data_IF_683899290595
#
_entry.id   IF_683899290595
#
_cell.length_a   1.000
_cell.length_b   1.000
_cell.length_c   1.000
_cell.angle_alpha   90.00
_cell.angle_beta   90.00
_cell.angle_gamma   90.00
#
_symmetry.space_group_name_H-M   'P 1'
#
loop_
_entity.id
_entity.type
_entity.pdbx_description
1 polymer ?
#
# COMPACT_ATOMS: atom_id res chain seq x y z
N UNK A 1 -33.46 -30.55 -10.41
CA UNK A 1 -33.34 -29.18 -9.68
C UNK A 1 -32.53 -28.85 -10.49
N UNK A 2 -32.17 -27.52 -10.76
CA UNK A 2 -30.67 -27.20 -11.56
C UNK A 2 -29.51 -27.08 -10.84
N UNK A 3 -28.32 -27.91 -10.82
CA UNK A 3 -27.13 -27.42 -10.37
C UNK A 3 -26.77 -26.61 -9.59
N UNK A 4 -27.24 -24.99 -9.65
CA UNK A 4 -27.10 -23.88 -8.98
C UNK A 4 -28.16 -24.32 -8.07
N UNK A 5 -29.39 -24.15 -7.93
CA UNK A 5 -30.15 -24.17 -7.06
C UNK A 5 -30.05 -25.24 -5.99
N UNK A 6 -29.44 -26.31 -6.15
CA UNK A 6 -28.83 -27.66 -5.14
C UNK A 6 -27.78 -26.90 -4.25
N UNK A 7 -26.79 -26.16 -4.77
CA UNK A 7 -25.50 -25.74 -4.41
C UNK A 7 -25.63 -24.77 -3.21
N UNK A 8 -27.05 -23.42 -3.68
CA UNK A 8 -27.32 -22.50 -3.10
C UNK A 8 -27.53 -23.26 -1.93
N UNK A 9 -28.62 -24.23 -1.83
CA UNK A 9 -29.32 -24.66 -0.66
C UNK A 9 -27.88 -25.48 0.48
N UNK A 10 -27.09 -26.14 -0.25
CA UNK A 10 -25.83 -26.70 0.18
C UNK A 10 -25.27 -25.25 0.74
N UNK A 11 -25.39 -24.59 0.21
CA UNK A 11 -24.32 -23.05 0.62
C UNK A 11 -24.96 -22.77 2.28
N UNK A 12 -26.53 -21.90 1.98
CA UNK A 12 -27.41 -22.13 3.41
C UNK A 12 -26.51 -23.37 4.05
N UNK A 13 -26.84 -24.17 4.56
CA UNK A 13 -26.36 -25.17 5.17
C UNK A 13 -25.35 -25.55 5.94
N UNK A 14 -24.21 -24.97 4.77
CA UNK A 14 -23.14 -25.85 5.48
C UNK A 14 -22.01 -24.30 5.38
N UNK A 15 -22.34 -23.45 4.93
CA UNK A 15 -22.12 -22.10 4.92
C UNK A 15 -20.68 -22.15 3.54
N UNK A 16 -20.44 -23.03 2.82
CA UNK A 16 -19.66 -23.33 2.15
C UNK A 16 -20.04 -22.38 0.33
N UNK A 17 -19.23 -21.55 -0.22
CA UNK A 17 -19.82 -21.15 -1.13
C UNK A 17 -19.29 -21.47 -2.51
N UNK A 18 -19.87 -21.41 -3.73
CA UNK A 18 -19.41 -21.96 -5.19
C UNK A 18 -19.43 -20.67 -5.88
N UNK A 19 -18.29 -20.84 -7.04
CA UNK A 19 -18.31 -20.24 -8.06
C UNK A 19 -18.57 -21.18 -9.25
N UNK A 20 -18.71 -20.76 -10.29
CA UNK A 20 -19.11 -21.02 -11.27
C UNK A 20 -18.31 -20.30 -12.58
N UNK A 21 -17.28 -20.37 -13.21
CA UNK A 21 -16.72 -19.87 -14.19
C UNK A 21 -17.01 -20.13 -15.61
N UNK A 22 -17.65 -21.71 -15.61
CA UNK A 22 -18.67 -21.39 -16.93
C UNK A 22 -20.18 -21.30 -16.30
N UNK A 23 -21.42 -20.34 -17.12
CA UNK A 23 -22.59 -20.30 -17.06
C UNK A 23 -23.74 -21.77 -17.21
N UNK A 24 -22.76 -22.70 -18.35
CA UNK A 24 -23.35 -23.73 -19.14
C UNK A 24 -23.32 -24.70 -17.89
N UNK A 25 -22.51 -25.05 -17.21
CA UNK A 25 -22.16 -25.80 -16.26
C UNK A 25 -23.22 -25.87 -14.89
N UNK A 26 -23.62 -24.70 -14.66
CA UNK A 26 -24.43 -23.65 -13.73
C UNK A 26 -25.93 -24.00 -14.13
N UNK A 27 -26.78 -24.62 -15.42
CA UNK A 27 -27.52 -24.84 -16.16
C UNK A 27 -27.73 -26.29 -15.61
N UNK A 28 -26.68 -27.53 -15.49
CA UNK A 28 -26.86 -28.55 -15.15
C UNK A 28 -27.76 -29.26 -14.55
N UNK A 29 -28.84 -30.17 -15.20
CA UNK A 29 -29.87 -31.06 -13.65
C UNK A 29 -29.11 -31.93 -13.22
N UNK A 30 -29.17 -32.21 -11.85
CA UNK A 30 -28.23 -32.89 -11.47
C UNK A 30 -29.09 -33.82 -10.21
N UNK A 31 -29.54 -35.19 -9.88
CA UNK A 31 -29.92 -36.01 -8.41
C UNK A 31 -29.25 -36.76 -7.89
N UNK A 32 -29.05 -36.49 -6.82
CA UNK A 32 -28.53 -37.02 -6.24
C UNK A 32 -29.09 -37.12 -4.54
N UNK A 33 -28.71 -38.64 -4.07
CA UNK A 33 -29.59 -38.27 -2.36
C UNK A 33 -28.30 -38.48 -1.88
N UNK A 34 -28.16 -37.70 -0.93
CA UNK A 34 -27.67 -37.47 0.24
C UNK A 34 -27.86 -38.48 1.51
N UNK A 35 -27.60 -39.82 1.47
CA UNK A 35 -27.19 -40.19 2.85
C UNK A 35 -25.94 -40.55 3.49
N UNK A 36 -25.86 -39.89 4.26
CA UNK A 36 -25.05 -39.54 5.51
C UNK A 36 -23.88 -39.37 4.89
N UNK A 37 -23.05 -38.76 3.86
CA UNK A 37 -21.38 -38.99 3.42
C UNK A 37 -21.22 -37.54 4.05
N UNK A 38 -19.42 -37.53 4.23
CA UNK A 38 -19.46 -36.14 4.04
C UNK A 38 -19.48 -35.22 2.99
N UNK A 39 -19.57 -34.01 3.57
CA UNK A 39 -20.12 -32.97 2.26
C UNK A 39 -19.14 -33.00 1.05
N UNK A 40 -17.03 -33.13 1.30
CA UNK A 40 -16.50 -33.43 0.39
C UNK A 40 -16.73 -34.55 -0.87
N UNK A 41 -16.88 -35.80 -0.24
CA UNK A 41 -17.77 -36.86 -1.35
C UNK A 41 -18.49 -36.57 -1.34
N UNK A 42 -20.00 -35.96 -1.12
CA UNK A 42 -20.92 -35.34 -1.63
C UNK A 42 -20.82 -34.62 -2.90
N UNK A 43 -19.82 -33.76 -2.46
CA UNK A 43 -19.59 -32.83 -4.00
C UNK A 43 -18.77 -33.55 -5.31
N UNK A 44 -17.68 -34.14 -4.61
CA UNK A 44 -17.10 -34.73 -5.83
C UNK A 44 -17.61 -35.82 -6.53
N UNK A 45 -18.78 -36.08 -5.86
CA UNK A 45 -20.13 -37.49 -6.68
C UNK A 45 -20.79 -36.27 -7.32
N UNK A 46 -21.12 -35.16 -6.89
CA UNK A 46 -22.69 -33.84 -7.61
C UNK A 46 -21.15 -33.36 -8.90
N UNK A 47 -20.51 -33.18 -8.93
CA UNK A 47 -19.31 -32.65 -9.92
C UNK A 47 -18.79 -33.17 -10.94
N UNK A 48 -19.17 -34.88 -10.93
CA UNK A 48 -18.37 -35.98 -11.46
C UNK A 48 -18.98 -35.15 -12.76
N UNK A 49 -17.89 -35.31 -13.84
CA UNK A 49 -17.28 -35.13 -15.21
C UNK A 49 -17.14 -33.40 -15.34
N UNK A 50 -17.44 -32.26 -14.70
CA UNK A 50 -16.71 -31.14 -14.31
C UNK A 50 -15.34 -30.66 -13.78
N UNK A 51 -14.16 -30.00 -14.07
CA UNK A 51 -13.30 -29.44 -13.57
C UNK A 51 -13.46 -28.91 -12.52
N UNK A 52 -13.24 -29.38 -11.04
CA UNK A 52 -13.43 -28.67 -9.73
C UNK A 52 -12.29 -27.94 -9.22
N UNK A 53 -11.97 -26.94 -8.14
CA UNK A 53 -11.09 -26.74 -7.14
C UNK A 53 -11.92 -27.07 -6.07
N UNK A 54 -11.25 -26.90 -4.39
CA UNK A 54 -11.05 -26.79 -3.22
C UNK A 54 -10.65 -26.21 -2.53
N UNK A 55 -11.34 -25.17 -1.89
CA UNK A 55 -10.73 -24.45 -1.18
C UNK A 55 -10.93 -23.83 0.28
N UNK A 56 -10.08 -23.99 1.05
CA UNK A 56 -9.74 -24.91 2.41
C UNK A 56 -9.51 -23.39 3.57
N UNK A 57 -9.72 -23.50 4.64
CA UNK A 57 -9.08 -22.57 5.76
C UNK A 57 -9.01 -23.42 6.85
N UNK A 58 -7.95 -23.49 7.16
CA UNK A 58 -7.39 -24.73 7.97
C UNK A 58 -8.06 -26.04 7.88
N UNK A 59 -8.63 -26.45 7.99
CA UNK A 59 -9.33 -28.26 7.98
C UNK A 59 -10.69 -28.07 7.28
N UNK A 60 -11.07 -26.84 7.15
CA UNK A 60 -13.13 -26.68 6.97
C UNK A 60 -12.90 -26.00 5.32
N UNK A 61 -13.51 -26.76 4.50
CA UNK A 61 -14.17 -26.39 3.25
C UNK A 61 -14.73 -24.91 3.16
N UNK A 62 -14.34 -24.01 2.53
CA UNK A 62 -15.03 -23.05 2.31
C UNK A 62 -15.41 -22.46 1.27
N UNK A 63 -14.69 -23.22 -0.19
CA UNK A 63 -14.87 -22.29 -1.27
C UNK A 63 -14.97 -23.68 -2.50
N UNK A 64 -15.76 -23.80 -2.99
CA UNK A 64 -15.42 -24.65 -4.22
C UNK A 64 -15.64 -23.83 -5.64
N UNK A 65 -14.39 -23.80 -6.50
CA UNK A 65 -14.41 -23.34 -8.07
C UNK A 65 -15.23 -24.28 -8.52
N UNK A 66 -15.75 -24.37 -9.96
CA UNK A 66 -16.63 -25.33 -10.87
C UNK A 66 -16.28 -24.52 -11.91
N UNK A 67 -15.46 -25.42 -12.83
CA UNK A 67 -15.05 -25.11 -14.62
C UNK A 67 -15.70 -25.72 -15.36
N UNK A 68 -15.96 -25.49 -16.51
CA UNK A 68 -16.84 -26.20 -17.57
C UNK A 68 -15.98 -27.56 -18.28
N UNK A 69 -16.08 -28.27 -18.73
CA UNK A 69 -15.83 -29.54 -19.46
C UNK A 69 -14.89 -29.40 -20.65
N UNK A 70 -13.51 -29.01 -20.71
CA UNK A 70 -13.05 -28.63 -22.24
C UNK A 70 -13.08 -29.87 -23.02
N UNK A 71 -13.53 -29.14 -24.05
CA UNK A 71 -12.56 -29.89 -25.38
C UNK A 71 -11.56 -29.66 -25.40
N UNK A 72 -11.05 -31.19 -25.39
CA UNK A 72 -9.88 -31.64 -25.33
C UNK A 72 -9.30 -30.81 -27.06
N UNK A 73 -8.00 -29.80 -27.03
CA UNK A 73 -7.32 -29.82 -27.92
C UNK A 73 -6.05 -30.34 -27.74
N UNK A 74 -6.54 -31.72 -28.67
CA UNK A 74 -5.36 -31.99 -28.61
C UNK A 74 -3.71 -31.34 -29.45
N UNK A 75 -3.25 -30.61 -28.14
CA UNK A 75 -2.14 -29.98 -28.36
C UNK A 75 -1.32 -31.74 -28.82
N UNK A 76 -0.19 -31.66 -29.51
CA UNK A 76 1.08 -32.84 -29.05
C UNK A 76 1.32 -32.72 -28.19
N UNK A 77 1.41 -33.39 -27.40
CA UNK A 77 2.30 -33.43 -25.98
C UNK A 77 4.04 -33.17 -26.50
N UNK A 78 4.26 -31.80 -26.22
CA UNK A 78 5.27 -31.51 -26.15
C UNK A 78 6.25 -32.18 -24.73
N UNK A 79 6.89 -33.10 -24.31
CA UNK A 79 6.64 -33.50 -23.11
C UNK A 79 6.71 -31.98 -21.96
N UNK A 80 6.10 -31.69 -21.43
CA UNK A 80 6.02 -30.70 -20.28
C UNK A 80 7.60 -31.16 -20.12
N UNK A 81 8.28 -30.05 -20.07
CA UNK A 81 9.32 -30.12 -19.31
C UNK A 81 9.08 -30.25 -17.79
N UNK A 82 9.48 -31.20 -17.02
CA UNK A 82 9.15 -31.81 -15.46
C UNK A 82 9.14 -30.75 -15.10
N UNK A 83 8.06 -30.41 -14.19
CA UNK A 83 7.93 -29.13 -13.88
C UNK A 83 9.07 -29.27 -12.63
N UNK A 84 10.01 -28.47 -12.61
CA UNK A 84 11.36 -28.33 -12.22
C UNK A 84 10.26 -28.14 -10.57
N UNK A 85 10.97 -29.61 -9.71
CA UNK A 85 10.21 -30.43 -8.78
C UNK A 85 9.93 -28.75 -7.79
N UNK A 86 9.22 -28.22 -7.46
CA UNK A 86 9.02 -27.37 -6.61
C UNK A 86 9.63 -27.74 -5.22
N UNK A 87 10.75 -27.18 -4.90
CA UNK A 87 10.95 -27.61 -3.57
C UNK A 87 10.74 -26.58 -2.72
N UNK A 88 9.81 -26.98 -1.27
CA UNK A 88 9.13 -25.68 -0.68
C UNK A 88 9.43 -24.93 0.07
N UNK A 89 11.42 -24.98 0.31
CA UNK A 89 12.68 -23.99 0.19
C UNK A 89 12.54 -22.87 -0.62
N UNK A 90 12.24 -22.85 -2.03
CA UNK A 90 12.36 -22.51 -3.24
C UNK A 90 11.68 -21.26 -3.56
N UNK A 91 10.50 -20.78 -2.64
CA UNK A 91 9.66 -19.43 -2.49
C UNK A 91 10.80 -18.65 -2.00
N UNK A 92 10.60 -17.55 -3.06
CA UNK A 92 11.50 -16.40 -2.70
C UNK A 92 10.93 -15.76 -1.28
N UNK A 93 11.16 -15.50 0.10
CA UNK A 93 11.08 -14.74 0.93
C UNK A 93 10.00 -13.94 0.85
N UNK A 94 8.61 -14.01 1.46
CA UNK A 94 7.86 -13.47 1.17
C UNK A 94 8.27 -11.33 1.63
N UNK A 95 9.06 -11.37 2.98
CA UNK A 95 9.88 -10.12 2.93
C UNK A 95 10.41 -9.38 2.00
N UNK A 96 11.28 -10.61 1.62
CA UNK A 96 12.30 -10.37 0.75
C UNK A 96 11.48 -9.49 -0.86
N UNK A 97 10.50 -10.11 -0.88
CA UNK A 97 9.42 -9.71 -1.93
C UNK A 97 8.75 -8.71 -1.96
N UNK A 98 8.11 -8.37 -0.71
CA UNK A 98 7.65 -7.23 0.22
C UNK A 98 8.75 -5.82 0.02
N UNK A 99 9.68 -6.01 0.73
CA UNK A 99 11.34 -5.24 0.28
C UNK A 99 11.44 -4.64 -1.00
N UNK A 100 11.69 -5.71 -1.72
CA UNK A 100 11.63 -5.42 -2.95
C UNK A 100 10.99 -4.42 -3.59
N UNK A 101 9.62 -4.68 -3.41
CA UNK A 101 8.78 -3.64 -3.92
C UNK A 101 8.23 -2.88 -3.69
N UNK A 102 8.90 -2.19 -2.14
CA UNK A 102 9.28 -1.01 -1.70
C UNK A 102 9.90 -0.05 -2.29
N UNK A 103 11.57 -0.98 -2.28
CA UNK A 103 12.78 -0.14 -3.00
C UNK A 103 11.81 0.09 -4.20
N UNK A 104 11.51 -0.42 -4.66
CA UNK A 104 10.97 -0.26 -6.63
C UNK A 104 9.62 0.76 -6.62
N UNK A 105 9.01 1.09 -5.46
CA UNK A 105 8.00 2.21 -5.27
C UNK A 105 8.97 3.13 -5.13
N UNK A 106 9.58 3.43 -4.06
CA UNK A 106 10.41 4.64 -3.19
C UNK A 106 11.28 4.79 -4.62
N UNK A 107 11.91 4.11 -5.42
CA UNK A 107 12.65 4.42 -6.84
C UNK A 107 12.25 5.32 -7.91
N UNK A 108 10.64 4.80 -7.63
CA UNK A 108 9.29 5.79 -8.57
C UNK A 108 9.11 7.24 -8.48
N UNK A 109 8.76 6.99 -6.70
CA UNK A 109 8.70 8.38 -6.03
C UNK A 109 9.73 9.39 -6.17
N UNK A 110 10.80 9.04 -6.29
CA UNK A 110 12.50 9.49 -6.30
C UNK A 110 12.72 10.12 -7.77
N UNK A 111 12.24 9.24 -8.70
CA UNK A 111 12.17 9.58 -10.11
C UNK A 111 11.24 11.18 -10.81
N UNK A 112 10.55 10.94 -10.12
CA UNK A 112 9.19 11.56 -9.91
C UNK A 112 9.64 13.05 -9.18
N UNK A 113 9.85 12.84 -8.41
CA UNK A 113 10.93 14.38 -7.69
C UNK A 113 12.18 14.81 -8.50
N UNK A 114 12.55 14.06 -9.47
CA UNK A 114 13.83 14.72 -9.71
C UNK A 114 12.94 15.39 -11.56
N UNK A 115 11.67 15.23 -11.57
CA UNK A 115 10.94 15.49 -13.13
C UNK A 115 11.32 16.74 -12.92
N UNK A 116 10.92 17.56 -14.57
CA UNK A 116 10.72 18.85 -14.24
C UNK A 116 9.02 19.40 -13.81
N UNK A 117 8.15 18.58 -14.24
CA UNK A 117 6.82 18.63 -13.56
C UNK A 117 6.48 18.92 -12.03
N UNK A 118 6.12 19.94 -12.19
CA UNK A 118 5.82 20.60 -10.30
C UNK A 118 4.84 19.55 -10.20
N UNK A 119 3.44 19.17 -10.64
CA UNK A 119 2.42 18.46 -10.40
C UNK A 119 2.67 17.19 -10.37
N UNK A 120 3.84 16.26 -11.13
CA UNK A 120 4.21 15.31 -10.81
C UNK A 120 4.95 15.15 -9.50
N UNK A 121 5.87 15.96 -8.71
CA UNK A 121 6.30 16.06 -7.98
C UNK A 121 5.53 16.48 -6.52
N UNK A 122 4.37 17.12 -6.55
CA UNK A 122 3.60 17.44 -5.47
C UNK A 122 2.76 15.80 -5.38
N UNK A 123 2.22 14.99 -6.13
CA UNK A 123 1.96 14.01 -6.23
C UNK A 123 2.97 13.05 -5.30
N UNK A 124 4.59 12.98 -5.94
CA UNK A 124 5.44 12.45 -5.17
C UNK A 124 5.19 12.48 -3.72
N UNK A 125 4.98 14.14 -2.94
CA UNK A 125 5.33 14.51 -1.84
C UNK A 125 4.15 13.89 -1.17
N UNK A 126 2.69 13.74 -1.51
CA UNK A 126 1.67 12.92 -1.10
C UNK A 126 1.41 11.71 -0.97
N UNK A 127 2.51 11.22 -1.76
CA UNK A 127 2.37 9.84 -1.69
C UNK A 127 3.49 9.33 -0.43
N UNK A 128 4.30 10.37 -0.30
CA UNK A 128 5.64 10.03 0.77
C UNK A 128 4.90 10.53 2.30
N UNK A 129 4.39 11.43 2.00
CA UNK A 129 3.71 12.02 3.57
C UNK A 129 2.26 11.08 4.13
N UNK A 130 1.89 10.11 3.63
CA UNK A 130 1.54 8.66 3.63
C UNK A 130 2.34 7.70 4.06
N UNK A 131 3.38 7.55 3.76
CA UNK A 131 4.36 6.58 3.73
C UNK A 131 4.78 6.77 4.99
N UNK A 132 4.87 5.49 5.86
CA UNK A 132 5.17 5.50 7.23
C UNK A 132 6.93 4.34 6.59
N UNK A 133 7.45 5.31 5.87
CA UNK A 133 9.32 5.24 6.23
C UNK A 133 10.20 6.04 6.10
N UNK A 134 11.25 5.71 6.94
CA UNK A 134 12.23 7.07 6.89
C UNK A 134 12.54 7.51 5.51
N UNK A 135 12.79 6.20 5.08
CA UNK A 135 13.53 6.91 3.87
C UNK A 135 12.88 7.78 2.67
N UNK A 136 11.41 7.62 3.49
CA UNK A 136 10.31 9.06 2.53
C UNK A 136 11.15 10.40 3.06
N UNK A 137 11.98 10.32 4.65
CA UNK A 137 11.81 11.73 5.08
C UNK A 137 13.04 12.24 4.12
N UNK A 138 14.10 11.60 3.81
CA UNK A 138 15.03 11.82 2.88
C UNK A 138 14.83 12.31 1.82
N UNK A 139 13.65 11.97 0.81
CA UNK A 139 13.38 12.61 -0.31
C UNK A 139 12.43 13.81 -0.13
N UNK A 140 11.60 13.91 1.01
CA UNK A 140 11.31 15.34 1.52
C UNK A 140 12.11 16.36 2.17
N UNK A 141 13.01 15.90 2.49
CA UNK A 141 14.05 17.23 2.63
C UNK A 141 15.23 17.42 1.99
N UNK A 142 14.85 16.48 0.60
CA UNK A 142 15.35 17.02 -0.99
C UNK A 142 14.84 18.02 -1.68
N UNK A 143 13.03 17.58 -1.51
CA UNK A 143 11.69 18.28 -2.04
C UNK A 143 11.90 19.37 -1.38
N UNK A 144 12.09 19.63 -0.22
CA UNK A 144 12.51 21.20 0.92
C UNK A 144 13.12 21.96 -0.15
N UNK A 145 13.64 21.53 -0.18
CA UNK A 145 15.10 22.60 -1.73
C UNK A 145 14.80 22.74 -2.68
N UNK A 146 13.67 22.39 -3.68
CA UNK A 146 13.14 22.24 -4.58
C UNK A 146 13.26 24.19 -4.85
N UNK A 147 13.26 24.35 -6.54
CA UNK A 147 13.23 25.80 -7.30
C UNK A 147 12.09 26.26 -7.25
N UNK A 148 11.08 24.97 -7.30
CA UNK A 148 9.63 25.52 -7.12
C UNK A 148 9.28 25.77 -6.09
N UNK A 149 8.28 26.79 -5.70
CA UNK A 149 7.83 27.83 -4.73
C UNK A 149 6.92 26.30 -3.86
N UNK A 150 5.42 25.96 -4.62
CA UNK A 150 4.45 25.59 -4.68
C UNK A 150 5.42 23.88 -3.85
N UNK A 151 6.62 23.23 -4.49
CA UNK A 151 7.04 22.30 -4.10
C UNK A 151 7.20 22.19 -2.91
N UNK A 152 8.10 23.53 -2.33
CA UNK A 152 8.66 23.79 -1.15
C UNK A 152 7.80 23.68 -0.15
N UNK A 153 6.92 24.15 -0.57
CA UNK A 153 5.12 24.28 0.59
C UNK A 153 4.72 23.06 0.90
N UNK A 154 4.59 21.92 -0.12
CA UNK A 154 4.17 20.95 -0.15
C UNK A 154 5.14 19.72 0.59
N UNK A 155 6.18 20.36 0.68
CA UNK A 155 7.43 19.34 1.37
C UNK A 155 7.39 19.30 2.90
N UNK A 156 7.05 20.99 3.28
CA UNK A 156 7.03 21.58 4.34
C UNK A 156 5.83 21.06 5.01
N UNK A 157 4.56 20.93 4.32
CA UNK A 157 3.50 20.59 5.08
C UNK A 157 3.53 18.89 5.31
N UNK A 158 4.44 18.48 4.48
CA UNK A 158 4.74 17.05 4.60
C UNK A 158 5.46 16.40 6.32
N UNK A 159 6.55 17.17 6.07
CA UNK A 159 7.44 16.81 6.73
C UNK A 159 6.75 17.50 8.39
N UNK A 160 5.73 18.61 8.42
CA UNK A 160 5.13 19.14 9.54
C UNK A 160 4.56 18.06 10.62
N UNK A 161 3.49 17.45 9.28
CA UNK A 161 3.22 16.18 9.86
C UNK A 161 3.49 14.53 10.54
N UNK A 162 4.80 14.76 9.88
CA UNK A 162 5.55 13.54 10.58
C UNK A 162 5.99 14.06 11.52
N UNK A 163 6.65 12.72 12.04
CA UNK A 163 6.58 12.06 13.74
C UNK A 163 8.15 12.14 13.84
N UNK A 164 9.33 12.22 14.65
CA UNK A 164 10.48 11.69 15.14
C UNK A 164 11.12 12.54 15.08
N UNK A 165 12.24 12.29 14.51
CA UNK A 165 13.59 13.42 14.98
C UNK A 165 14.09 13.41 13.60
N UNK A 166 13.76 12.59 12.40
CA UNK A 166 14.51 12.99 10.74
C UNK A 166 13.61 14.12 10.27
N UNK A 167 12.31 13.97 10.71
CA UNK A 167 11.29 15.32 10.15
C UNK A 167 11.91 16.79 10.39
N UNK A 168 12.73 16.96 11.77
CA UNK A 168 12.89 18.09 12.75
C UNK A 168 14.31 18.50 11.83
N UNK A 169 15.10 17.40 11.91
CA UNK A 169 16.48 17.59 11.01
C UNK A 169 16.23 18.55 9.78
N UNK A 170 15.70 17.49 9.28
CA UNK A 170 14.80 17.93 7.41
C UNK A 170 14.84 19.51 7.74
N UNK A 171 13.49 19.52 8.60
CA UNK A 171 13.05 21.29 8.83
C UNK A 171 14.03 22.21 9.65
N UNK A 172 15.03 21.53 10.04
CA UNK A 172 16.26 23.00 10.36
C UNK A 172 17.27 23.15 9.58
N UNK A 173 17.25 22.30 8.40
CA UNK A 173 17.90 22.92 7.26
C UNK A 173 16.85 23.37 6.51
N UNK A 174 15.26 23.80 5.97
CA UNK A 174 15.24 24.67 5.45
C UNK A 174 15.59 26.23 6.11
N UNK A 175 15.61 26.16 7.66
CA UNK A 175 16.35 27.53 8.32
C UNK A 175 17.49 28.31 7.38
N UNK A 176 17.86 27.82 6.36
CA UNK A 176 19.15 28.18 5.62
C UNK A 176 18.74 28.57 4.07
N UNK A 177 17.24 28.84 3.55
CA UNK A 177 16.36 28.57 2.33
C UNK A 177 17.06 30.16 2.12
N UNK A 178 17.09 30.75 1.40
CA UNK A 178 17.50 32.28 0.69
C UNK A 178 16.07 32.80 0.36
N UNK A 179 14.52 32.42 0.49
CA UNK A 179 13.45 33.18 0.74
C UNK A 179 13.40 33.27 2.41
N UNK A 180 13.44 34.23 2.77
CA UNK A 180 12.80 34.84 4.26
C UNK A 180 11.68 34.33 4.47
N UNK A 181 10.68 34.65 3.69
CA UNK A 181 9.24 34.18 3.93
C UNK A 181 9.34 32.48 3.93
N UNK A 182 9.59 31.86 3.29
CA UNK A 182 9.77 30.06 3.45
C UNK A 182 10.51 30.34 4.74
N UNK A 183 11.79 30.82 5.39
CA UNK A 183 12.34 30.69 6.56
C UNK A 183 11.11 30.49 7.85
N UNK A 184 10.31 31.79 7.82
CA UNK A 184 9.26 32.30 8.92
C UNK A 184 8.10 30.83 8.70
N UNK A 185 7.37 29.95 7.72
CA UNK A 185 6.67 29.03 7.29
C UNK A 185 7.71 27.87 8.10
N UNK A 186 9.15 27.56 7.77
CA UNK A 186 9.45 26.25 8.58
C UNK A 186 9.88 26.41 10.05
N UNK A 187 9.99 27.95 10.66
CA UNK A 187 10.18 28.46 12.33
C UNK A 187 8.67 28.48 12.59
N UNK A 188 7.99 28.35 12.07
CA UNK A 188 6.68 28.07 12.80
C UNK A 188 6.17 26.53 13.07
N UNK A 189 6.56 25.73 11.66
CA UNK A 189 6.61 24.33 11.45
C UNK A 189 7.53 23.61 12.64
N UNK A 190 8.69 24.33 12.96
CA UNK A 190 9.53 23.48 14.18
C UNK A 190 8.99 24.19 15.43
N UNK A 191 8.24 25.89 15.79
CA UNK A 191 7.50 26.01 16.86
C UNK A 191 6.84 25.07 16.88
N UNK A 192 5.65 24.49 16.53
CA UNK A 192 4.48 23.30 16.36
C UNK A 192 5.33 22.10 17.08
N UNK A 193 6.59 21.78 16.91
CA UNK A 193 6.97 21.00 16.96
C UNK A 193 8.19 20.94 18.41
N UNK A 194 7.77 21.86 19.05
CA UNK A 194 8.98 22.62 20.21
C UNK A 194 10.10 22.98 20.24
N UNK A 195 10.48 23.10 19.26
CA UNK A 195 11.44 23.25 18.89
C UNK A 195 12.20 24.44 19.19
N UNK A 196 11.98 25.08 20.39
CA UNK A 196 12.24 26.33 20.55
C UNK A 196 13.86 27.00 20.49
N UNK A 197 14.83 26.07 21.00
CA UNK A 197 15.90 26.32 20.54
C UNK A 197 16.10 27.07 18.85
N UNK A 198 16.15 26.13 18.44
CA UNK A 198 15.62 26.65 17.16
C UNK A 198 15.41 28.08 16.55
N UNK A 199 14.10 28.30 17.35
CA UNK A 199 13.00 29.09 16.92
C UNK A 199 14.25 30.60 18.25
N UNK A 200 14.65 29.78 18.85
CA UNK A 200 15.59 30.65 19.24
C UNK A 200 17.00 31.60 18.91
N UNK A 201 17.28 30.93 18.21
CA UNK A 201 18.31 30.93 16.98
C UNK A 201 18.39 31.38 16.15
N UNK A 202 16.61 32.29 15.44
CA UNK A 202 16.34 32.62 14.44
C UNK A 202 16.30 34.23 14.55
N UNK A 203 16.22 34.84 15.96
CA UNK A 203 16.58 36.04 16.72
C UNK A 203 17.72 36.62 16.28
N UNK A 204 18.69 35.86 15.68
CA UNK A 204 19.92 36.31 14.92
C UNK A 204 19.45 36.06 13.40
N UNK A 205 18.84 36.27 12.93
CA UNK A 205 18.62 35.51 11.33
C UNK A 205 18.79 37.29 10.98
N UNK A 206 19.38 37.16 9.60
CA UNK A 206 19.87 38.10 8.85
C UNK A 206 18.85 39.45 8.56
N UNK A 207 17.51 38.07 8.18
CA UNK A 207 16.42 39.05 7.73
C UNK A 207 15.42 39.56 9.04
N UNK A 208 15.24 40.70 9.07
CA UNK A 208 14.32 41.34 10.10
C UNK A 208 12.84 40.69 10.12
N UNK A 209 11.83 40.68 9.00
CA UNK A 209 10.96 39.74 9.19
C UNK A 209 10.94 38.64 10.60
N UNK A 210 12.06 37.59 10.05
CA UNK A 210 12.24 36.17 10.57
C UNK A 210 12.60 36.16 11.42
N UNK A 211 13.64 37.79 12.74
CA UNK A 211 13.80 37.95 13.61
C UNK A 211 12.78 38.42 14.26
N UNK A 212 11.54 39.28 13.71
CA UNK A 212 10.55 39.69 14.63
C UNK A 212 9.58 38.77 14.56
N UNK A 213 8.99 37.18 13.84
CA UNK A 213 8.64 36.53 13.87
C UNK A 213 8.96 35.16 15.12
N UNK A 214 10.06 35.43 15.33
CA UNK A 214 11.23 34.55 16.15
C UNK A 214 10.50 35.37 17.67
N UNK A 215 10.95 36.34 17.46
CA UNK A 215 10.06 36.93 18.93
C UNK A 215 8.84 36.62 19.14
N UNK A 216 7.94 36.89 18.34
CA UNK A 216 6.47 37.19 18.53
C UNK A 216 6.55 35.45 18.66
N UNK A 217 6.82 34.32 18.39
CA UNK A 217 6.91 32.76 18.69
C UNK A 217 7.08 32.23 20.43
N UNK A 218 8.49 32.84 20.30
CA UNK A 218 8.65 32.82 21.81
C UNK A 218 8.01 33.40 22.92
N UNK A 219 7.25 34.42 22.61
CA UNK A 219 6.43 35.37 23.48
C UNK A 219 5.15 34.27 23.62
N UNK A 220 4.74 33.67 23.40
CA UNK A 220 3.13 32.92 22.60
C UNK A 220 3.62 32.06 23.45
N UNK A 221 4.76 31.05 23.58
CA UNK A 221 5.22 30.08 24.18
C UNK A 221 5.16 30.19 25.61
N UNK A 222 6.09 31.13 25.99
CA UNK A 222 5.87 32.10 27.64
C UNK A 222 4.40 32.28 28.18
N UNK A 223 3.47 32.47 27.16
CA UNK A 223 2.15 32.95 27.68
C UNK A 223 1.53 31.34 28.16
N UNK A 224 1.87 30.29 27.38
CA UNK A 224 1.15 28.62 27.46
C UNK A 224 1.84 28.06 28.57
N UNK A 225 2.99 28.08 29.19
CA UNK A 225 3.58 27.74 30.38
C UNK A 225 3.14 28.10 31.67
#
# INVERSE_FOLDING_TARGET
MALKDLLDEVKKRSGVSFEFRDPKAALKIVTVEFKSRPLEEALKTLLRGLSFFFSYEGNRLVRVLVFGSEQAVSQPSRPRPASPLYHPESLPDFDELLEKSREEGLKAIANSLRGNNSEAKILAIDALQSLDDPRGVTLLSEALSDSDSTVKTSALSALREKEGSQPITALRKGLQDPDPSFRIEILEALAEKGQLDSVRSALSDRNQQVREKAAELLQTYKETE
#
